data_IF_074627846053
#
_entry.id   IF_074627846053
#
_cell.length_a   1.000
_cell.length_b   1.000
_cell.length_c   1.000
_cell.angle_alpha   90.00
_cell.angle_beta   90.00
_cell.angle_gamma   90.00
#
_symmetry.space_group_name_H-M   'P 1'
#
loop_
_entity.id
_entity.type
_entity.pdbx_description
1 polymer ?
#
# COMPACT_ATOMS: atom_id res chain seq x y z
N UNK A 1 10.84 -9.01 -16.95
CA UNK A 1 9.99 -7.99 -16.08
C UNK A 1 9.45 -9.24 -14.60
N UNK A 2 10.41 -9.04 -13.16
CA UNK A 2 9.53 -10.19 -12.53
C UNK A 2 9.08 -9.50 -11.35
N UNK A 3 7.42 -10.16 -11.87
CA UNK A 3 6.42 -9.96 -10.55
C UNK A 3 6.99 -10.24 -9.23
N UNK A 4 6.63 -9.19 -8.37
CA UNK A 4 7.13 -9.05 -6.92
C UNK A 4 6.26 -10.81 -6.48
N UNK A 5 6.93 -11.90 -6.44
CA UNK A 5 6.17 -12.99 -6.19
C UNK A 5 6.37 -13.70 -4.83
N UNK A 6 6.32 -12.48 -4.22
CA UNK A 6 6.86 -13.09 -2.41
C UNK A 6 5.60 -13.69 -1.64
N UNK A 7 4.47 -13.02 -2.10
CA UNK A 7 3.68 -12.84 -1.41
C UNK A 7 2.31 -13.51 -1.50
N UNK A 8 1.86 -13.41 -2.65
CA UNK A 8 0.70 -13.97 -3.63
C UNK A 8 0.47 -15.11 -3.42
N UNK A 9 0.21 -16.42 -2.63
CA UNK A 9 -0.21 -17.36 -2.60
C UNK A 9 -0.98 -18.28 -1.33
N UNK A 10 -0.93 -16.95 -0.30
CA UNK A 10 -2.27 -17.43 0.35
C UNK A 10 -3.66 -16.50 0.52
N UNK A 11 -4.65 -17.21 0.80
CA UNK A 11 -6.14 -16.72 0.57
C UNK A 11 -6.48 -16.03 0.92
N UNK A 12 -5.44 -14.56 1.56
CA UNK A 12 -5.68 -13.35 2.04
C UNK A 12 -5.24 -12.29 0.97
N UNK A 13 -5.80 -11.28 1.29
CA UNK A 13 -5.35 -9.80 0.30
C UNK A 13 -4.49 -9.24 0.76
N UNK A 14 -3.14 -9.19 -0.01
CA UNK A 14 -1.85 -8.39 0.31
C UNK A 14 -1.95 -7.10 0.32
N UNK A 15 -1.81 -6.41 1.56
CA UNK A 15 -1.27 -4.91 1.75
C UNK A 15 -0.04 -4.39 1.87
N UNK A 16 0.17 -3.36 0.41
CA UNK A 16 1.84 -3.24 0.51
C UNK A 16 1.66 -1.99 0.87
N UNK A 17 2.12 -1.10 2.11
CA UNK A 17 2.84 0.04 2.39
C UNK A 17 4.17 0.52 1.98
N UNK A 18 4.42 1.83 1.11
CA UNK A 18 5.16 2.65 0.53
C UNK A 18 5.10 4.10 0.13
N UNK A 19 6.07 4.60 0.07
CA UNK A 19 6.07 5.60 0.01
C UNK A 19 6.90 6.11 -1.42
N UNK A 20 7.60 5.26 -1.95
CA UNK A 20 9.15 5.73 -3.13
C UNK A 20 8.29 5.23 -4.65
N UNK A 21 9.28 5.73 -5.46
CA UNK A 21 9.14 5.34 -6.47
C UNK A 21 9.14 3.73 -6.96
N UNK A 22 10.32 3.61 -5.94
CA UNK A 22 11.04 2.04 -5.98
C UNK A 22 9.60 0.91 -5.48
N UNK A 23 8.53 1.24 -4.60
CA UNK A 23 7.50 0.97 -3.77
C UNK A 23 6.26 1.05 -4.96
N UNK A 24 6.46 1.43 -5.86
CA UNK A 24 5.33 1.78 -6.87
C UNK A 24 4.96 0.92 -7.91
N UNK A 25 5.81 -0.05 -8.04
CA UNK A 25 5.66 -1.58 -9.25
C UNK A 25 4.76 -2.89 -8.18
N UNK A 26 5.05 -2.49 -6.70
CA UNK A 26 4.63 -3.67 -5.64
C UNK A 26 3.43 -3.02 -4.92
N UNK A 27 3.11 -1.74 -5.15
CA UNK A 27 1.87 -0.88 -4.62
C UNK A 27 0.99 -1.47 -5.54
N UNK A 28 1.16 -1.51 -7.12
CA UNK A 28 0.49 -1.71 -7.92
C UNK A 28 -0.16 -2.79 -8.46
N UNK A 29 1.21 -3.81 -7.91
CA UNK A 29 0.92 -5.68 -8.12
C UNK A 29 0.06 -6.26 -6.22
N UNK A 30 0.03 -5.01 -5.46
CA UNK A 30 -0.81 -5.59 -4.38
C UNK A 30 -2.29 -5.39 -4.33
N UNK A 31 -2.97 -6.19 -3.53
CA UNK A 31 -4.07 -6.55 -3.26
C UNK A 31 -5.01 -5.02 -3.05
N UNK A 32 -4.14 -3.79 -2.48
CA UNK A 32 -4.09 -2.90 -1.63
C UNK A 32 -2.93 -2.12 -1.22
N UNK A 33 -2.51 -0.60 -1.70
CA UNK A 33 -1.52 0.09 -1.97
C UNK A 33 -2.16 0.80 -1.07
N UNK A 34 -1.23 0.83 0.08
CA UNK A 34 -1.24 2.27 1.30
C UNK A 34 -0.17 2.87 1.10
N UNK A 35 -0.16 4.93 0.83
CA UNK A 35 1.04 5.37 0.93
C UNK A 35 0.25 6.61 1.97
N UNK A 36 1.72 7.31 2.74
CA UNK A 36 1.85 8.85 3.68
C UNK A 36 1.84 9.17 3.07
N UNK A 37 0.95 10.68 3.19
CA UNK A 37 0.65 11.64 2.30
C UNK A 37 1.91 12.84 2.52
N UNK A 38 2.74 12.77 3.74
CA UNK A 38 3.84 13.73 3.83
C UNK A 38 5.31 13.39 3.28
N UNK A 39 5.17 11.82 3.24
CA UNK A 39 6.23 10.54 2.19
C UNK A 39 6.25 10.17 1.32
N UNK A 40 4.96 10.21 0.67
CA UNK A 40 4.58 9.88 -1.16
C UNK A 40 5.27 10.81 -1.57
N UNK A 41 5.75 9.74 -2.90
CA UNK A 41 6.21 10.13 -4.29
C UNK A 41 4.82 10.61 -4.73
N UNK A 42 4.70 11.35 -5.99
CA UNK A 42 3.74 11.58 -6.84
C UNK A 42 3.27 9.93 -7.97
N UNK A 43 4.73 9.64 -8.10
CA UNK A 43 4.56 8.06 -8.57
C UNK A 43 3.88 6.89 -7.91
N UNK A 44 4.20 7.04 -6.47
CA UNK A 44 3.40 6.28 -5.34
C UNK A 44 1.51 6.65 -5.46
N UNK A 45 1.65 7.62 -4.71
CA UNK A 45 0.84 8.24 -5.03
C UNK A 45 -0.39 7.75 -5.88
N UNK A 46 -0.08 7.92 -7.52
CA UNK A 46 -0.57 7.67 -8.22
C UNK A 46 -0.92 6.43 -8.79
N UNK A 47 -0.51 5.57 -8.34
CA UNK A 47 -1.07 4.08 -7.98
C UNK A 47 -1.37 3.13 -6.96
N UNK A 48 -1.46 4.18 -5.68
CA UNK A 48 -2.00 3.86 -4.51
C UNK A 48 -3.60 3.84 -4.25
N UNK A 49 -3.97 2.90 -3.60
CA UNK A 49 -5.65 2.93 -3.46
C UNK A 49 -5.92 3.94 -2.16
N UNK A 50 -4.93 3.74 -0.96
CA UNK A 50 -5.35 4.44 -0.03
C UNK A 50 -4.07 5.60 0.10
N UNK A 51 -4.29 6.94 0.49
CA UNK A 51 -3.57 7.69 0.87
C UNK A 51 -4.10 8.05 2.67
N UNK A 52 -3.09 7.60 3.24
CA UNK A 52 -2.79 8.05 4.50
C UNK A 52 -1.96 9.73 4.75
N UNK A 53 -2.95 10.71 5.37
CA UNK A 53 -3.03 11.56 5.50
C UNK A 53 -2.18 12.74 6.76
N UNK A 54 -2.31 11.11 7.88
CA UNK A 54 -1.45 11.38 8.71
C UNK A 54 -0.13 10.55 8.48
N UNK A 55 1.08 11.77 9.37
CA UNK A 55 2.49 10.65 8.70
C UNK A 55 2.78 9.80 9.95
N UNK A 56 2.16 8.66 10.14
CA UNK A 56 1.84 7.40 10.37
C UNK A 56 1.12 6.25 10.32
N UNK A 57 1.98 5.10 9.98
CA UNK A 57 2.02 4.09 9.49
C UNK A 57 0.83 2.82 10.44
N UNK A 58 0.58 3.71 11.85
CA UNK A 58 -0.12 3.39 12.63
C UNK A 58 -1.81 3.60 12.34
N UNK A 59 -2.21 4.64 11.26
CA UNK A 59 -3.65 4.41 10.42
C UNK A 59 -3.47 3.17 10.04
N UNK A 60 -2.56 2.46 9.53
CA UNK A 60 -3.21 1.27 8.86
C UNK A 60 -4.22 0.12 9.21
N UNK A 61 -4.05 0.19 10.80
CA UNK A 61 -5.06 -1.36 11.90
C UNK A 61 -6.52 -0.19 11.88
N UNK A 62 -6.77 1.12 12.06
CA UNK A 62 -7.82 2.08 12.04
C UNK A 62 -8.54 1.15 10.54
N UNK A 63 -7.79 1.49 9.41
CA UNK A 63 -8.34 1.09 8.47
C UNK A 63 -9.09 -0.14 7.87
N UNK A 64 -7.97 -0.96 8.46
CA UNK A 64 -8.34 -2.17 8.28
C UNK A 64 -9.07 -2.95 9.45
N UNK A 65 -9.40 -2.33 10.44
CA UNK A 65 -10.61 -2.67 11.70
C UNK A 65 -11.97 -2.16 10.87
N UNK A 66 -11.95 -0.92 10.27
CA UNK A 66 -12.78 0.13 9.45
C UNK A 66 -13.37 -0.64 8.90
N UNK A 67 -12.87 -1.33 7.64
CA UNK A 67 -13.28 -2.34 6.51
C UNK A 67 -13.80 -3.51 6.69
N UNK A 68 -13.87 -3.88 7.91
CA UNK A 68 -14.56 -5.19 8.63
C UNK A 68 -15.41 -4.99 9.21
N UNK A 69 -15.83 -3.87 9.17
CA UNK A 69 -17.23 -2.91 10.15
C UNK A 69 -18.30 -2.99 9.29
#
# INVERSE_FOLDING_TARGET
MESCKCCGHQRGGLIMVGDGINDAPALAAATVGIVLAERASASAIAVADVLLLQDNISGVPFCVAKSRQ
#
